data_IF_424219328576
#
_entry.id   IF_424219328576
#
_cell.length_a   1.000
_cell.length_b   1.000
_cell.length_c   1.000
_cell.angle_alpha   90.00
_cell.angle_beta   90.00
_cell.angle_gamma   90.00
#
_symmetry.space_group_name_H-M   'P 1'
#
loop_
_entity.id
_entity.type
_entity.pdbx_description
1 polymer ?
#
# COMPACT_ATOMS: atom_id res chain seq x y z
N UNK A 1 -28.34 -1.63 -9.45
CA UNK A 1 -26.95 -2.02 -9.79
C UNK A 1 -27.07 -3.21 -9.09
N UNK A 2 -26.31 -4.37 -9.49
CA UNK A 2 -25.70 -5.34 -9.38
C UNK A 2 -24.89 -4.93 -8.29
N UNK A 3 -24.94 -5.94 -6.77
CA UNK A 3 -24.26 -5.41 -5.73
C UNK A 3 -23.14 -7.11 -6.42
N UNK A 4 -21.73 -6.83 -5.59
CA UNK A 4 -20.66 -8.17 -6.38
C UNK A 4 -21.45 -9.03 -5.57
N UNK A 5 -21.97 -9.54 -5.01
CA UNK A 5 -22.93 -10.56 -4.06
C UNK A 5 -23.74 -11.13 -5.22
N UNK A 6 -24.30 -10.26 -6.25
CA UNK A 6 -24.74 -11.01 -7.03
C UNK A 6 -24.52 -10.70 -8.60
N UNK A 7 -23.10 -11.03 -8.50
CA UNK A 7 -22.29 -11.35 -10.04
C UNK A 7 -22.07 -12.90 -9.70
N UNK A 8 -22.87 -13.71 -10.33
CA UNK A 8 -22.33 -14.70 -10.61
C UNK A 8 -21.17 -15.40 -12.18
N UNK A 9 -20.72 -13.98 -13.08
CA UNK A 9 -20.39 -14.21 -13.79
C UNK A 9 -19.43 -15.06 -13.31
N UNK A 10 -18.64 -16.16 -14.70
CA UNK A 10 -17.10 -16.65 -14.14
C UNK A 10 -15.93 -15.80 -13.96
N UNK A 11 -15.79 -15.05 -13.82
CA UNK A 11 -14.69 -13.81 -13.36
C UNK A 11 -15.15 -13.28 -12.30
N UNK A 12 -16.03 -14.06 -11.00
CA UNK A 12 -16.55 -13.38 -10.14
C UNK A 12 -15.44 -13.33 -8.85
N UNK A 13 -14.20 -14.80 -8.99
CA UNK A 13 -13.27 -14.27 -8.59
C UNK A 13 -12.53 -13.21 -8.35
N UNK A 14 -12.27 -13.13 -9.62
CA UNK A 14 -11.21 -12.15 -10.09
C UNK A 14 -11.96 -10.93 -9.87
N UNK A 15 -13.49 -10.53 -10.01
CA UNK A 15 -13.73 -8.95 -9.64
C UNK A 15 -13.81 -9.21 -7.94
N UNK A 16 -14.18 -9.87 -7.37
CA UNK A 16 -13.89 -10.42 -5.75
C UNK A 16 -12.49 -9.88 -5.46
N UNK A 17 -11.58 -10.16 -6.08
CA UNK A 17 -10.04 -9.93 -5.83
C UNK A 17 -10.03 -8.32 -5.87
N UNK A 18 -9.95 -7.82 -6.94
CA UNK A 18 -10.24 -6.45 -7.30
C UNK A 18 -10.91 -5.13 -6.24
N UNK A 19 -11.98 -6.04 -6.22
CA UNK A 19 -13.32 -5.45 -5.53
C UNK A 19 -13.00 -4.83 -3.81
N UNK A 20 -11.69 -5.94 -3.51
CA UNK A 20 -11.22 -6.05 -1.92
C UNK A 20 -10.98 -4.77 -1.31
N UNK A 21 -10.96 -4.55 -0.04
CA UNK A 21 -10.60 -3.45 0.56
C UNK A 21 -9.02 -3.04 0.14
N UNK A 22 -8.43 -1.84 -0.22
CA UNK A 22 -6.77 -1.30 -0.43
C UNK A 22 -6.46 -1.35 0.80
N UNK A 23 -7.35 -1.66 1.75
CA UNK A 23 -6.11 -1.59 3.10
C UNK A 23 -6.44 -2.98 3.95
N UNK A 24 -5.42 -3.69 4.14
CA UNK A 24 -5.08 -4.73 5.36
C UNK A 24 -4.94 -4.50 6.61
N UNK A 25 -6.11 -3.73 7.45
CA UNK A 25 -5.90 -3.66 8.75
C UNK A 25 -5.23 -4.53 9.76
N UNK A 26 -5.26 -6.12 9.50
CA UNK A 26 -4.71 -7.13 10.17
C UNK A 26 -4.34 -7.93 9.27
N UNK A 27 -3.10 -9.08 9.90
CA UNK A 27 -2.82 -10.09 9.52
C UNK A 27 -3.59 -11.22 9.59
N UNK A 28 -4.38 -11.26 11.22
CA UNK A 28 -5.31 -12.24 11.98
C UNK A 28 -6.55 -11.59 11.77
N UNK A 29 -7.71 -12.55 12.00
CA UNK A 29 -8.84 -12.35 12.52
C UNK A 29 -8.51 -11.28 13.58
N UNK A 30 -9.73 -10.27 13.60
CA UNK A 30 -9.22 -9.44 15.31
C UNK A 30 -9.80 -10.01 16.21
N UNK A 31 -8.73 -10.47 17.09
CA UNK A 31 -8.95 -11.34 18.10
C UNK A 31 -8.00 -10.24 19.42
N UNK A 32 -8.55 -9.18 19.48
CA UNK A 32 -7.55 -8.02 19.90
C UNK A 32 -8.29 -8.35 21.73
N UNK A 33 -7.47 -8.76 22.50
CA UNK A 33 -7.72 -8.58 24.39
C UNK A 33 -8.46 -7.38 24.68
N UNK A 34 -9.14 -6.79 25.35
CA UNK A 34 -9.58 -6.15 25.96
C UNK A 34 -8.43 -5.48 26.66
N UNK A 35 -7.99 -3.92 26.19
CA UNK A 35 -6.80 -3.04 26.49
C UNK A 35 -5.62 -3.58 25.45
N UNK A 36 -6.06 -4.38 25.02
CA UNK A 36 -4.79 -4.60 23.70
C UNK A 36 -4.87 -3.50 22.74
N UNK A 37 -2.95 -2.45 22.82
CA UNK A 37 -2.93 -2.23 21.72
C UNK A 37 -2.97 -2.62 20.01
N UNK A 38 -3.71 -2.12 19.53
CA UNK A 38 -3.25 -2.45 18.01
C UNK A 38 -2.55 -2.63 17.43
N UNK A 39 -1.18 -1.97 17.91
CA UNK A 39 -0.05 -1.77 17.53
C UNK A 39 1.02 -2.93 17.64
N UNK A 40 1.17 -3.79 18.05
CA UNK A 40 2.18 -5.02 18.13
C UNK A 40 2.36 -6.04 17.21
N UNK A 41 2.60 -5.73 15.89
CA UNK A 41 3.01 -6.80 14.94
C UNK A 41 4.08 -7.53 15.60
N UNK A 42 4.23 -8.77 15.40
CA UNK A 42 5.70 -9.79 15.81
C UNK A 42 6.13 -9.58 14.51
N UNK A 43 7.24 -10.07 14.21
CA UNK A 43 8.67 -10.36 12.76
C UNK A 43 7.71 -11.16 11.93
N UNK A 44 7.23 -12.60 12.51
CA UNK A 44 6.63 -13.25 11.70
C UNK A 44 5.12 -12.91 11.04
N UNK A 45 4.59 -11.76 11.79
CA UNK A 45 3.18 -11.07 11.04
C UNK A 45 3.76 -9.96 10.20
N UNK A 46 4.49 -9.01 10.56
CA UNK A 46 5.24 -7.98 9.34
C UNK A 46 5.76 -8.54 7.74
N UNK A 47 6.46 -10.42 7.86
CA UNK A 47 6.27 -11.34 7.13
C UNK A 47 5.24 -11.50 6.59
N UNK A 48 4.67 -11.75 7.05
CA UNK A 48 3.10 -12.44 6.11
C UNK A 48 2.27 -11.15 5.50
N UNK A 49 2.00 -9.83 6.31
CA UNK A 49 1.73 -9.10 5.66
C UNK A 49 2.50 -8.29 4.51
N UNK A 50 3.68 -8.15 4.58
CA UNK A 50 4.59 -8.02 3.09
C UNK A 50 4.18 -8.86 2.04
N UNK A 51 4.06 -10.71 2.27
CA UNK A 51 3.91 -10.91 1.56
C UNK A 51 2.14 -10.98 0.88
N UNK A 52 1.52 -10.69 1.68
CA UNK A 52 0.03 -10.91 1.67
C UNK A 52 -0.15 -9.12 0.35
N UNK A 53 0.26 -8.55 1.09
CA UNK A 53 0.30 -6.93 0.41
C UNK A 53 1.14 -7.25 -1.08
N UNK A 54 2.49 -8.01 -1.58
CA UNK A 54 2.94 -8.13 -2.56
C UNK A 54 2.07 -8.73 -3.94
N UNK A 55 0.77 -9.65 -3.07
CA UNK A 55 0.20 -10.12 -4.05
C UNK A 55 -1.45 -9.73 -3.93
N UNK A 56 -1.28 -8.37 -3.23
CA UNK A 56 -2.79 -7.77 -2.94
C UNK A 56 -2.95 -7.16 -4.63
N UNK A 57 -4.30 -6.89 -4.61
CA UNK A 57 -4.84 -5.87 -5.94
C UNK A 57 -4.40 -4.74 -6.30
N UNK A 58 -4.39 -3.77 -5.00
CA UNK A 58 -3.43 -2.85 -5.47
C UNK A 58 -2.23 -2.31 -5.59
N UNK A 59 -1.31 -3.54 -5.35
CA UNK A 59 -0.30 -3.52 -5.70
C UNK A 59 0.12 -4.19 -7.63
N UNK A 60 -0.81 -4.85 -8.10
CA UNK A 60 -1.22 -4.69 -9.33
C UNK A 60 -1.79 -3.48 -10.17
N UNK A 61 -2.47 -2.96 -9.36
CA UNK A 61 -2.88 -1.95 -10.17
C UNK A 61 -1.84 -0.76 -10.26
N UNK A 62 -1.40 -0.84 -9.17
CA UNK A 62 -0.06 0.34 -8.65
C UNK A 62 1.17 0.39 -10.17
N UNK A 63 1.37 -0.99 -10.56
CA UNK A 63 2.71 -1.91 -11.30
C UNK A 63 2.06 -1.14 -12.71
N UNK A 64 0.79 -1.79 -12.76
CA UNK A 64 -0.16 -1.31 -14.04
C UNK A 64 -0.03 0.04 -14.81
N UNK A 65 -0.12 0.93 -13.50
CA UNK A 65 -0.19 2.88 -13.48
C UNK A 65 1.44 3.24 -14.14
N UNK A 66 2.12 2.38 -13.13
CA UNK A 66 3.33 3.32 -13.38
C UNK A 66 3.77 2.31 -14.66
N UNK A 67 3.53 1.32 -14.81
CA UNK A 67 3.75 1.07 -16.25
C UNK A 67 3.30 1.65 -17.40
N UNK A 68 2.19 1.96 -17.12
CA UNK A 68 1.87 2.79 -18.07
C UNK A 68 2.33 4.16 -18.10
N UNK A 69 2.72 5.16 -17.11
CA UNK A 69 3.63 6.23 -17.17
C UNK A 69 4.93 6.11 -17.69
N UNK A 70 5.61 5.04 -17.47
CA UNK A 70 6.85 4.39 -17.56
C UNK A 70 6.79 4.05 -19.76
N UNK A 71 5.75 3.77 -20.25
CA UNK A 71 5.19 3.21 -21.57
C UNK A 71 5.50 4.53 -21.85
N UNK A 72 4.59 5.42 -21.84
CA UNK A 72 4.40 6.75 -22.24
C UNK A 72 5.70 7.60 -22.30
N UNK A 73 6.79 7.75 -21.31
CA UNK A 73 7.89 8.68 -21.18
C UNK A 73 8.83 7.77 -22.07
N UNK A 74 8.82 6.67 -22.54
CA UNK A 74 9.53 5.91 -23.13
C UNK A 74 10.81 5.24 -22.31
N UNK A 75 10.59 5.20 -20.84
CA UNK A 75 11.57 4.85 -20.14
C UNK A 75 11.65 3.13 -20.22
N UNK A 76 13.18 3.11 -20.03
CA UNK A 76 14.09 1.92 -20.69
C UNK A 76 13.77 1.32 -22.06
N UNK A 77 14.21 2.51 -22.94
CA UNK A 77 13.58 2.00 -24.61
C UNK A 77 13.94 0.47 -25.00
N UNK A 78 15.19 -0.01 -24.29
CA UNK A 78 15.28 -1.48 -24.67
C UNK A 78 14.55 -2.09 -24.68
N UNK A 79 13.63 -1.57 -23.93
CA UNK A 79 12.03 -3.11 -23.39
C UNK A 79 11.08 -2.80 -25.11
N UNK A 80 11.21 -1.89 -25.52
CA UNK A 80 10.25 -1.35 -26.83
C UNK A 80 9.17 -0.53 -26.44
N UNK A 81 8.65 -0.59 -27.79
CA UNK A 81 7.34 -0.09 -27.56
C UNK A 81 5.71 -1.06 -27.76
N UNK A 82 4.76 -0.94 -28.16
CA UNK A 82 3.70 -1.44 -27.94
C UNK A 82 3.31 -2.71 -26.62
N UNK A 83 2.43 -3.73 -27.00
CA UNK A 83 2.52 -4.89 -25.70
C UNK A 83 3.44 -5.40 -24.98
N UNK A 84 4.37 -5.67 -26.25
CA UNK A 84 5.76 -6.53 -25.55
C UNK A 84 6.21 -5.41 -24.62
N UNK A 85 6.42 -4.25 -25.24
CA UNK A 85 7.25 -3.08 -24.35
C UNK A 85 6.77 -2.95 -22.78
N UNK A 86 5.04 -2.56 -22.46
CA UNK A 86 4.52 -2.44 -22.02
C UNK A 86 4.59 -3.63 -20.93
N UNK A 87 4.26 -4.75 -21.21
CA UNK A 87 4.69 -6.01 -20.81
C UNK A 87 5.82 -6.24 -19.69
N UNK A 88 7.00 -5.48 -20.46
CA UNK A 88 7.97 -5.72 -19.72
C UNK A 88 8.15 -4.56 -18.61
N UNK A 89 8.01 -3.42 -18.69
CA UNK A 89 7.70 -2.41 -17.39
C UNK A 89 6.66 -2.80 -16.39
N UNK A 90 5.54 -3.76 -17.18
CA UNK A 90 4.81 -4.04 -15.87
C UNK A 90 5.47 -5.00 -15.11
N UNK A 91 6.36 -5.71 -15.39
CA UNK A 91 6.86 -6.84 -14.53
C UNK A 91 7.85 -6.22 -13.52
N UNK A 92 8.79 -5.10 -14.41
CA UNK A 92 9.84 -4.27 -13.46
C UNK A 92 8.96 -3.65 -12.77
N UNK A 93 7.83 -2.32 -13.32
CA UNK A 93 7.15 -1.79 -12.10
C UNK A 93 6.47 -2.93 -11.08
N UNK A 94 6.06 -3.60 -11.27
CA UNK A 94 6.00 -4.73 -10.27
C UNK A 94 7.19 -5.33 -9.29
N UNK A 95 7.97 -5.87 -9.84
CA UNK A 95 9.35 -5.78 -8.80
C UNK A 95 9.72 -4.84 -8.05
N UNK A 96 9.74 -3.32 -8.70
CA UNK A 96 9.36 -2.07 -8.08
C UNK A 96 8.57 -1.97 -6.26
N UNK A 97 7.27 -2.07 -6.81
CA UNK A 97 6.31 -2.33 -5.79
C UNK A 97 6.50 -3.43 -4.57
N UNK A 98 7.37 -4.77 -5.18
CA UNK A 98 7.67 -5.82 -4.27
C UNK A 98 8.66 -5.24 -2.98
N UNK A 99 9.56 -5.00 -3.78
CA UNK A 99 10.76 -4.82 -3.31
C UNK A 99 10.79 -3.55 -2.64
N UNK A 100 10.02 -2.13 -2.75
CA UNK A 100 9.72 -1.23 -1.79
C UNK A 100 8.72 -1.65 -0.67
N UNK A 101 8.27 -2.73 -0.73
CA UNK A 101 6.81 -3.26 0.17
C UNK A 101 7.94 -4.18 1.01
N UNK A 102 9.05 -4.80 0.52
CA UNK A 102 9.61 -5.88 1.39
C UNK A 102 10.52 -4.82 2.07
N UNK A 103 11.23 -3.73 1.79
CA UNK A 103 11.96 -2.80 2.29
C UNK A 103 10.85 -1.91 3.59
N UNK A 104 9.70 -1.53 3.44
CA UNK A 104 8.84 -0.60 4.16
C UNK A 104 7.73 -1.40 4.64
N UNK A 105 7.90 -2.34 4.06
CA UNK A 105 6.33 -3.09 5.09
C UNK A 105 7.17 -4.02 6.26
N UNK A 106 8.01 -4.78 6.14
CA UNK A 106 8.80 -5.86 6.80
C UNK A 106 10.46 -5.00 7.13
N UNK A 107 11.58 -4.92 6.25
CA UNK A 107 12.75 -5.04 7.03
C UNK A 107 13.19 -4.07 7.83
N UNK A 108 12.50 -2.57 7.31
CA UNK A 108 13.44 -1.14 8.32
C UNK A 108 11.71 -1.63 9.68
N UNK A 109 10.54 -1.97 9.42
CA UNK A 109 9.80 -2.04 10.28
C UNK A 109 10.15 -2.79 11.40
N UNK A 110 10.88 -4.17 11.39
CA UNK A 110 11.23 -5.41 11.88
C UNK A 110 12.46 -4.78 12.51
N UNK A 111 13.72 -3.79 12.07
CA UNK A 111 14.51 -2.85 12.43
C UNK A 111 14.59 -2.23 13.48
N UNK A 112 13.00 -1.40 13.28
CA UNK A 112 12.79 -0.62 14.04
C UNK A 112 12.18 -0.34 15.30
N UNK A 113 11.38 -1.60 15.15
CA UNK A 113 10.44 -1.66 15.84
C UNK A 113 8.85 -0.80 15.55
N UNK A 114 9.05 -0.70 14.00
CA UNK A 114 7.36 0.25 13.24
C UNK A 114 6.61 -0.38 13.44
N UNK A 115 5.42 0.22 13.31
CA UNK A 115 3.87 -0.73 12.72
C UNK A 115 4.04 -0.23 11.41
N UNK A 116 4.31 -0.75 10.43
CA UNK A 116 4.18 -0.70 8.98
C UNK A 116 2.89 -0.05 8.15
N UNK A 117 2.01 -0.55 8.88
CA UNK A 117 0.39 -0.30 8.70
C UNK A 117 -0.24 1.46 8.57
N UNK A 118 -0.72 1.87 7.35
CA UNK A 118 -1.23 2.85 7.76
C UNK A 118 -2.14 3.15 8.05
N UNK A 119 -3.01 3.77 9.01
CA UNK A 119 -3.55 4.16 10.29
C UNK A 119 -5.13 5.37 9.78
N UNK A 120 -5.97 5.15 9.09
CA UNK A 120 -6.76 6.01 8.54
C UNK A 120 -7.17 6.75 9.52
N UNK A 121 -7.44 8.09 9.47
CA UNK A 121 -8.05 9.43 10.64
C UNK A 121 -9.62 9.14 10.74
N UNK A 122 -10.62 8.92 9.59
CA UNK A 122 -11.75 8.25 9.09
C UNK A 122 -12.60 9.68 9.73
N UNK A 123 -12.50 10.13 10.51
CA UNK A 123 -13.48 11.15 11.46
C UNK A 123 -13.12 12.93 10.72
N UNK A 124 -13.87 13.35 11.02
CA UNK A 124 -13.20 15.09 11.02
C UNK A 124 -13.61 15.72 9.58
N UNK A 125 -12.79 16.69 9.59
CA UNK A 125 -13.04 17.70 8.51
C UNK A 125 -11.84 16.96 7.27
N UNK A 126 -12.43 17.34 6.09
CA UNK A 126 -11.36 17.10 4.65
C UNK A 126 -9.84 17.36 4.72
N UNK A 127 -9.91 18.58 5.43
CA UNK A 127 -8.27 19.09 5.53
C UNK A 127 -7.67 18.41 6.53
N UNK A 128 -8.36 18.62 7.57
CA UNK A 128 -7.45 17.43 8.97
C UNK A 128 -6.91 16.02 8.33
N UNK A 129 -8.14 15.20 7.45
CA UNK A 129 -8.07 13.66 7.07
C UNK A 129 -6.44 13.82 5.72
N UNK A 130 -6.58 14.84 4.97
CA UNK A 130 -5.80 14.99 3.94
C UNK A 130 -4.16 15.39 4.60
N UNK A 131 -4.41 16.16 5.60
CA UNK A 131 -2.77 16.30 6.38
C UNK A 131 -2.79 15.37 7.17
N UNK A 132 -3.37 14.82 7.79
CA UNK A 132 -2.79 12.96 8.35
C UNK A 132 -2.22 12.57 7.04
N UNK A 133 -2.89 12.29 6.29
CA UNK A 133 -2.24 11.54 5.35
C UNK A 133 -1.14 11.80 4.65
N UNK A 134 -1.02 13.02 4.56
CA UNK A 134 0.71 13.43 4.20
C UNK A 134 1.67 13.17 5.27
N UNK A 135 0.62 13.42 6.36
CA UNK A 135 1.81 13.47 7.57
C UNK A 135 2.70 11.69 7.93
N UNK A 136 1.58 10.72 7.37
CA UNK A 136 2.20 9.68 7.17
C UNK A 136 3.53 9.49 6.93
N UNK A 137 4.00 10.39 6.16
CA UNK A 137 6.10 9.93 5.23
C UNK A 137 6.25 10.68 6.45
N UNK A 138 6.06 10.92 7.69
CA UNK A 138 7.10 11.65 8.19
C UNK A 138 6.50 11.25 9.77
N UNK A 139 5.40 10.08 10.27
CA UNK A 139 5.28 10.30 11.38
C UNK A 139 4.80 8.27 11.29
N UNK A 140 5.01 7.71 11.79
CA UNK A 140 4.98 6.33 12.22
C UNK A 140 4.39 6.38 13.11
N UNK A 141 3.68 5.21 13.83
CA UNK A 141 3.29 4.45 15.28
C UNK A 141 4.75 3.30 15.56
N UNK A 142 5.38 2.70 16.50
CA UNK A 142 5.93 2.14 16.97
C UNK A 142 5.29 0.45 17.25
N UNK A 143 5.67 0.05 17.48
CA UNK A 143 5.01 -1.42 17.75
C UNK A 143 4.67 -1.65 19.03
N UNK A 144 4.96 -0.98 19.89
CA UNK A 144 4.15 -0.14 21.30
C UNK A 144 2.94 1.23 21.22
N UNK A 145 2.79 1.68 20.08
CA UNK A 145 1.40 2.62 19.90
C UNK A 145 2.25 4.03 20.11
N UNK A 146 3.15 4.52 20.77
CA UNK A 146 4.06 5.45 20.40
C UNK A 146 4.56 5.93 18.96
N UNK A 147 4.25 7.43 19.04
CA UNK A 147 4.49 8.10 17.68
C UNK A 147 6.35 7.73 17.74
N UNK A 148 6.48 7.57 15.92
CA UNK A 148 7.50 8.14 15.69
C UNK A 148 8.15 8.63 14.38
N UNK A 149 9.43 8.79 14.30
CA UNK A 149 9.81 9.39 12.59
C UNK A 149 9.41 8.34 12.26
N UNK A 150 8.82 8.39 10.52
CA UNK A 150 8.99 7.16 9.78
C UNK A 150 10.34 6.72 8.81
N UNK A 151 10.80 6.15 9.97
CA UNK A 151 12.65 5.48 9.33
C UNK A 151 12.06 4.54 7.82
N UNK A 152 10.85 3.53 8.08
CA UNK A 152 10.76 2.82 7.11
C UNK A 152 10.05 3.77 6.00
N UNK A 153 9.69 4.87 5.50
CA UNK A 153 9.16 5.20 4.58
C UNK A 153 10.99 6.01 4.09
N UNK A 154 11.32 6.58 4.30
CA UNK A 154 12.50 6.98 3.98
C UNK A 154 13.68 6.11 3.65
N UNK A 155 14.34 5.21 4.58
CA UNK A 155 15.43 4.52 4.27
C UNK A 155 14.60 3.04 3.45
N UNK A 156 13.51 2.77 3.65
CA UNK A 156 13.09 2.02 2.51
C UNK A 156 12.97 2.22 1.31
N UNK A 157 12.19 3.45 1.16
CA UNK A 157 12.21 3.97 -0.57
C UNK A 157 13.72 4.29 -1.03
N UNK A 158 14.93 4.70 -0.13
CA UNK A 158 15.84 4.81 -0.86
C UNK A 158 16.70 3.59 -1.04
N UNK A 159 16.38 2.30 0.05
CA UNK A 159 16.94 1.35 -0.32
C UNK A 159 16.65 0.32 -1.94
N UNK A 160 14.64 0.23 -1.52
CA UNK A 160 14.23 0.32 -3.40
C UNK A 160 14.87 0.73 -4.28
N UNK A 161 14.88 2.05 -4.27
CA UNK A 161 15.08 3.21 -5.78
C UNK A 161 17.11 2.91 -5.56
N UNK A 162 17.96 2.37 -4.71
CA UNK A 162 19.07 1.38 -5.02
C UNK A 162 19.08 0.28 -5.96
N UNK A 163 17.97 -0.20 -5.27
CA UNK A 163 17.68 -1.80 -5.69
C UNK A 163 17.23 -1.92 -7.05
N UNK A 164 16.10 -0.74 -7.47
CA UNK A 164 15.64 -0.94 -8.63
C UNK A 164 16.59 -0.59 -9.26
N UNK A 165 17.81 0.03 -9.68
CA UNK A 165 18.84 0.58 -10.31
C UNK A 165 20.23 -0.39 -10.41
N UNK A 166 19.38 -1.75 -9.91
CA UNK A 166 20.14 -3.15 -10.13
C UNK A 166 19.54 -4.17 -11.27
N UNK A 167 18.54 -3.41 -11.67
CA UNK A 167 17.78 -4.24 -13.28
C UNK A 167 17.32 -3.23 -13.72
N UNK A 168 17.02 -2.04 -13.46
CA UNK A 168 16.46 -0.91 -14.61
C UNK A 168 18.02 -0.10 -15.02
N UNK A 169 18.45 -1.18 -16.36
CA UNK A 169 19.63 -0.18 -16.67
C UNK A 169 19.29 1.41 -17.52
N UNK A 170 18.08 1.54 -17.65
CA UNK A 170 17.83 2.92 -18.17
C UNK A 170 17.79 4.46 -17.23
N UNK A 171 18.13 3.97 -16.10
CA UNK A 171 17.97 4.69 -15.02
C UNK A 171 19.35 5.19 -14.58
N UNK A 172 19.56 6.72 -14.73
CA UNK A 172 20.53 7.56 -14.42
C UNK A 172 20.96 7.62 -13.06
N UNK A 173 22.09 7.19 -13.27
CA UNK A 173 23.33 6.81 -12.11
C UNK A 173 23.66 8.11 -11.33
N UNK A 174 23.71 8.26 -10.04
CA UNK A 174 24.46 8.99 -9.30
C UNK A 174 23.17 9.98 -8.10
N UNK A 175 23.69 10.66 -7.31
CA UNK A 175 23.33 10.99 -6.03
C UNK A 175 22.03 11.69 -6.63
N UNK A 176 22.19 12.93 -7.45
CA UNK A 176 20.39 13.86 -7.84
C UNK A 176 19.71 13.08 -8.55
N UNK A 177 20.11 12.06 -8.97
CA UNK A 177 18.68 11.19 -9.79
C UNK A 177 18.30 10.59 -8.87
N UNK A 178 19.01 9.68 -8.19
CA UNK A 178 18.05 8.74 -6.94
C UNK A 178 17.79 9.76 -6.13
N UNK A 179 18.36 11.26 -5.52
CA UNK A 179 17.29 11.68 -4.50
C UNK A 179 15.89 12.47 -5.68
N UNK A 180 15.95 12.90 -6.44
CA UNK A 180 15.03 13.11 -7.24
C UNK A 180 13.67 11.33 -7.29
N UNK A 181 14.39 10.65 -7.49
CA UNK A 181 13.77 9.33 -7.63
C UNK A 181 12.42 8.95 -6.35
N UNK A 182 13.60 9.34 -4.79
CA UNK A 182 13.39 8.47 -4.04
C UNK A 182 12.21 9.99 -3.54
N UNK A 183 12.24 11.29 -3.52
CA UNK A 183 11.32 12.34 -3.52
C UNK A 183 9.65 12.31 -4.09
N UNK A 184 10.20 11.20 -5.75
CA UNK A 184 9.13 11.04 -6.54
C UNK A 184 8.27 9.93 -5.81
N UNK A 185 8.88 8.97 -5.36
CA UNK A 185 8.16 7.54 -4.86
C UNK A 185 7.64 8.06 -3.47
N UNK A 186 8.26 8.56 -2.16
CA UNK A 186 7.61 9.79 -1.39
C UNK A 186 6.59 10.31 -1.42
N UNK A 187 6.48 11.26 -2.66
CA UNK A 187 5.48 12.00 -3.22
C UNK A 187 3.91 10.87 -3.85
N UNK A 188 4.53 9.89 -4.66
CA UNK A 188 3.65 9.15 -5.09
C UNK A 188 2.87 8.04 -3.73
N UNK A 189 3.57 7.94 -2.93
CA UNK A 189 3.01 6.88 -1.83
C UNK A 189 2.57 7.86 -0.64
N UNK A 190 2.61 9.38 -0.45
CA UNK A 190 1.55 10.41 0.31
C UNK A 190 0.24 10.27 -0.47
N UNK A 191 0.41 10.48 -1.76
CA UNK A 191 -0.88 10.15 -2.62
C UNK A 191 -1.54 9.09 -2.56
N UNK A 192 -1.22 7.95 -2.54
CA UNK A 192 -2.08 6.66 -2.63
C UNK A 192 -2.56 6.68 -0.72
N UNK A 193 -2.03 7.72 0.43
CA UNK A 193 -2.24 7.19 1.21
C UNK A 193 -3.59 8.37 1.76
N UNK A 194 -3.38 9.45 0.65
CA UNK A 194 -4.59 10.51 0.46
C UNK A 194 -5.69 9.60 -0.24
N UNK A 195 -5.76 8.73 -1.36
CA UNK A 195 -6.35 7.90 -1.81
C UNK A 195 -6.82 6.85 -1.17
N UNK A 196 -6.06 6.29 0.09
CA UNK A 196 -6.53 5.42 0.94
C UNK A 196 -7.17 6.18 1.83
N UNK A 197 -7.18 7.07 2.52
CA UNK A 197 -7.64 7.69 3.32
C UNK A 197 -9.93 8.68 2.60
N UNK A 198 -9.40 8.32 1.64
CA UNK A 198 -10.67 8.72 1.27
C UNK A 198 -11.47 7.75 0.16
N UNK A 199 -11.18 6.81 0.01
CA UNK A 199 -11.36 5.63 -0.67
C UNK A 199 -12.96 5.15 -0.30
N UNK A 200 -13.63 5.38 0.69
CA UNK A 200 -14.60 4.71 1.28
C UNK A 200 -15.77 5.81 0.48
N UNK A 201 -15.48 6.88 0.02
CA UNK A 201 -15.71 8.23 -0.10
C UNK A 201 -16.18 7.98 -1.45
N UNK A 202 -15.07 7.95 -2.27
CA UNK A 202 -14.81 7.61 -3.54
C UNK A 202 -15.62 6.35 -3.98
N UNK A 203 -15.54 5.39 -3.82
CA UNK A 203 -15.87 3.92 -3.68
C UNK A 203 -17.71 4.20 -3.53
N UNK A 204 -18.24 5.02 -3.07
CA UNK A 204 -19.32 5.34 -2.69
C UNK A 204 -20.04 6.34 -3.49
N UNK A 205 -19.34 7.50 -4.18
CA UNK A 205 -20.12 8.13 -4.92
C UNK A 205 -19.75 7.46 -6.44
N UNK A 206 -18.84 6.90 -6.69
CA UNK A 206 -18.49 5.96 -7.80
C UNK A 206 -19.72 4.63 -8.13
N UNK A 207 -19.74 4.70 -6.87
CA UNK A 207 -21.28 3.39 -6.71
C UNK A 207 -20.48 2.32 -6.76
N UNK A 208 -18.81 2.10 -6.28
CA UNK A 208 -18.29 1.05 -6.52
C UNK A 208 -18.54 -0.40 -6.03
N UNK A 209 -18.43 -2.10 -6.40
CA UNK A 209 -18.83 -2.97 -5.92
C UNK A 209 -17.88 -3.25 -4.69
N UNK A 210 -17.39 -2.68 -3.89
CA UNK A 210 -16.06 -2.48 -2.77
C UNK A 210 -17.06 -3.10 -1.29
N UNK A 211 -16.84 -4.24 -0.54
CA UNK A 211 -17.07 -4.32 0.69
C UNK A 211 -16.13 -3.35 1.35
N UNK A 212 -16.70 -2.12 2.29
CA UNK A 212 -16.89 -1.86 2.94
C UNK A 212 -17.13 -2.66 3.65
N UNK A 213 -16.16 -3.32 5.14
CA UNK A 213 -16.58 -4.04 6.30
C UNK A 213 -17.63 -3.48 7.06
N UNK A 214 -18.37 -4.61 6.59
CA UNK A 214 -19.98 -3.77 8.27
C UNK A 214 -18.70 -3.20 9.62
N UNK A 215 -19.55 -2.39 9.67
CA UNK A 215 -18.91 -1.52 11.36
C UNK A 215 -19.10 -3.13 12.06
N UNK A 216 -18.21 -3.87 12.59
CA UNK A 216 -18.49 -4.61 13.75
C UNK A 216 -19.26 -4.03 14.98
N UNK A 217 -20.33 -3.83 15.15
CA UNK A 217 -20.58 -3.06 16.56
C UNK A 217 -19.69 -3.78 17.37
N UNK A 218 -18.85 -2.22 18.03
CA UNK A 218 -17.88 -2.73 18.92
C UNK A 218 -18.77 -3.28 20.32
N UNK A 219 -20.27 -3.59 20.53
CA UNK A 219 -21.05 -3.97 21.26
C UNK A 219 -21.39 -5.25 21.39
N UNK A 220 -21.00 -5.90 20.35
CA UNK A 220 -21.70 -7.56 20.10
C UNK A 220 -20.37 -8.59 20.98
N UNK A 221 -19.97 -8.51 21.78
CA UNK A 221 -19.06 -9.44 22.64
C UNK A 221 -19.83 -10.36 23.41
N UNK A 222 -20.07 -11.69 22.87
CA UNK A 222 -20.52 -12.68 23.59
C UNK A 222 -20.16 -12.95 25.15
N UNK A 223 -19.31 -12.16 25.61
CA UNK A 223 -18.68 -12.63 27.20
C UNK A 223 -19.37 -12.19 28.24
N UNK A 224 -20.45 -11.42 28.26
CA UNK A 224 -21.17 -11.06 29.29
C UNK A 224 -22.99 -12.01 29.43
N UNK A 225 -22.51 -13.21 29.39
CA UNK A 225 -23.37 -14.19 30.36
C UNK A 225 -23.05 -15.12 31.05
#
# INVERSE_FOLDING_TARGET
>A
MLRLQDYNGPFQKTVAFFAGPLERKSVHPPHYKPGAVLCSLELKDKFFLFVRDSYDPGTFLAAGFFAGINQAENRDPTFGQGAAGYGKRFGASYADQVSFRFFKDFAYPSIFSEDPRYYRLAQGSGGRRFLHALNHAFVAHRDNGNRMFNFSEWLGTASAVSLSNVYHPGNERGFVPSAERLGYRVLSDMGFDVLREFWPEISRKLKLPFRAEPAKDIDSNPASK
#
